data_IF_209007170069
#
_entry.id   IF_209007170069
#
_cell.length_a   1.000
_cell.length_b   1.000
_cell.length_c   1.000
_cell.angle_alpha   90.00
_cell.angle_beta   90.00
_cell.angle_gamma   90.00
#
_symmetry.space_group_name_H-M   'P 1'
#
loop_
_entity.id
_entity.type
_entity.pdbx_description
1 polymer ?
#
# COMPACT_ATOMS: atom_id res chain seq x y z
N UNK A 1 3.58 18.08 -19.50
CA UNK A 1 2.47 17.69 -17.87
C UNK A 1 2.85 15.82 -17.79
N UNK A 2 4.28 15.93 -16.94
CA UNK A 2 4.99 14.72 -16.77
C UNK A 2 4.03 14.03 -15.85
N UNK A 3 2.92 13.42 -16.02
CA UNK A 3 2.12 11.96 -15.14
C UNK A 3 2.73 11.49 -14.81
N UNK A 4 2.85 10.52 -13.35
CA UNK A 4 3.11 9.54 -12.38
C UNK A 4 2.32 8.38 -14.11
N UNK A 5 3.36 7.49 -14.15
CA UNK A 5 2.91 6.23 -14.52
C UNK A 5 1.79 5.70 -13.62
N UNK A 6 0.96 4.77 -14.49
CA UNK A 6 0.04 4.06 -13.69
C UNK A 6 1.01 2.42 -13.08
N UNK A 7 0.83 2.25 -11.81
CA UNK A 7 1.24 1.27 -11.02
C UNK A 7 0.23 0.26 -10.96
N UNK A 8 0.74 -1.25 -11.34
CA UNK A 8 -0.25 -2.09 -10.92
C UNK A 8 1.00 -2.82 -9.61
N UNK A 9 0.44 -3.26 -8.08
CA UNK A 9 0.81 -3.77 -7.50
C UNK A 9 0.31 -4.88 -6.77
N UNK A 10 1.08 -5.87 -6.10
CA UNK A 10 0.57 -7.16 -5.27
C UNK A 10 0.40 -6.49 -3.85
N UNK A 11 -0.49 -6.54 -3.29
CA UNK A 11 -0.81 -6.41 -1.80
C UNK A 11 0.29 -7.52 -1.11
N UNK A 12 1.32 -7.23 -0.29
CA UNK A 12 2.08 -8.33 0.53
C UNK A 12 1.41 -8.26 1.84
N UNK A 13 1.11 -6.97 2.69
CA UNK A 13 1.05 -7.20 3.98
C UNK A 13 -0.40 -6.06 3.81
N UNK A 14 -1.25 -6.77 5.49
CA UNK A 14 -2.23 -5.76 5.85
C UNK A 14 -2.12 -5.83 6.90
N UNK A 15 -1.96 -4.34 7.79
CA UNK A 15 -1.43 -4.08 9.38
C UNK A 15 -2.15 -3.26 9.67
N UNK A 16 -2.81 -3.43 10.98
CA UNK A 16 -3.77 -2.43 11.77
C UNK A 16 -3.10 -1.90 13.04
N UNK A 17 -2.79 -0.77 13.18
CA UNK A 17 -2.42 -0.38 13.93
C UNK A 17 -3.92 0.09 15.60
N UNK A 18 -3.24 -0.73 16.79
CA UNK A 18 -4.23 -0.29 17.63
C UNK A 18 -3.69 -0.19 19.29
N UNK A 19 -2.95 0.76 19.92
CA UNK A 19 -4.22 1.91 19.84
C UNK A 19 -3.23 2.72 18.83
N UNK A 20 -3.66 4.15 18.33
CA UNK A 20 -2.36 5.16 17.45
C UNK A 20 -2.11 6.03 18.09
N UNK A 21 -0.40 5.41 18.96
CA UNK A 21 0.40 5.96 19.51
C UNK A 21 0.72 7.04 19.17
N UNK A 22 0.29 7.79 20.15
CA UNK A 22 0.81 9.36 19.68
C UNK A 22 2.18 10.08 19.93
N UNK A 23 3.14 8.96 21.05
CA UNK A 23 4.64 9.06 21.28
C UNK A 23 5.45 8.60 20.41
N UNK A 24 5.54 9.74 19.25
CA UNK A 24 6.93 9.13 18.62
C UNK A 24 6.99 10.03 17.23
N UNK A 25 7.93 10.63 16.51
CA UNK A 25 8.44 11.39 15.09
C UNK A 25 7.41 10.71 14.12
N UNK A 26 6.99 9.62 13.95
CA UNK A 26 6.43 8.99 12.98
C UNK A 26 5.19 8.61 13.33
N UNK A 27 4.21 9.15 12.05
CA UNK A 27 2.69 9.10 11.93
C UNK A 27 2.17 7.73 11.70
N UNK A 28 2.12 7.00 12.78
CA UNK A 28 1.61 5.32 12.61
C UNK A 28 0.07 5.93 12.32
N UNK A 29 -0.02 5.29 10.96
CA UNK A 29 -1.92 5.13 10.36
C UNK A 29 -2.49 4.38 11.03
N UNK A 30 -3.55 4.20 11.58
CA UNK A 30 -4.74 2.75 11.76
C UNK A 30 -4.45 2.00 10.67
N UNK A 31 -4.24 2.03 9.48
CA UNK A 31 -4.08 0.81 8.42
C UNK A 31 -3.09 1.25 7.67
N UNK A 32 -1.76 0.41 7.23
CA UNK A 32 -0.80 0.40 6.41
C UNK A 32 -1.39 -1.21 5.53
N UNK A 33 -0.68 -0.74 4.40
CA UNK A 33 -0.44 -1.71 3.20
C UNK A 33 0.88 -2.00 3.00
N UNK A 34 1.49 -3.18 3.07
CA UNK A 34 3.07 -3.10 2.56
C UNK A 34 2.63 -3.83 0.97
N UNK A 35 3.20 -3.38 0.19
CA UNK A 35 2.76 -4.05 -1.48
C UNK A 35 4.14 -4.04 -2.35
N UNK A 36 3.91 -4.64 -3.44
CA UNK A 36 5.64 -4.78 -4.01
C UNK A 36 4.77 -4.47 -6.00
N UNK A 37 5.39 -3.26 -6.58
CA UNK A 37 5.03 -3.72 -7.96
C UNK A 37 5.15 -5.15 -8.16
N UNK A 38 3.93 -5.71 -9.31
CA UNK A 38 4.19 -6.99 -9.80
C UNK A 38 5.58 -7.75 -10.77
N UNK A 39 6.05 -6.39 -11.44
CA UNK A 39 7.27 -6.69 -11.71
C UNK A 39 8.47 -7.04 -11.25
N UNK A 40 8.53 -7.00 -9.59
CA UNK A 40 9.30 -7.15 -8.74
C UNK A 40 9.06 -8.26 -7.59
N UNK A 41 7.69 -9.10 -8.11
CA UNK A 41 7.11 -9.90 -7.24
C UNK A 41 8.23 -11.49 -7.57
N UNK A 42 8.80 -11.44 -5.98
CA UNK A 42 9.55 -12.71 -5.56
C UNK A 42 11.19 -12.26 -5.36
N UNK A 43 11.40 -10.53 -5.38
CA UNK A 43 12.53 -9.54 -4.85
C UNK A 43 11.87 -9.73 -3.30
N UNK A 44 12.43 -10.10 -1.98
CA UNK A 44 12.18 -10.20 -1.10
C UNK A 44 12.80 -8.31 -0.54
N UNK A 45 13.58 -7.94 -0.62
CA UNK A 45 14.06 -6.23 -0.76
C UNK A 45 12.92 -5.33 -1.50
N UNK A 46 12.12 -6.07 -2.68
CA UNK A 46 11.73 -4.93 -3.41
C UNK A 46 10.26 -4.63 -2.23
N UNK A 47 9.78 -3.21 -2.53
CA UNK A 47 8.35 -3.08 -2.04
C UNK A 47 8.76 -1.67 -1.51
N UNK A 48 7.38 -1.39 -1.08
CA UNK A 48 6.76 -0.18 -0.93
C UNK A 48 5.57 -0.03 0.35
N UNK A 49 5.32 0.85 1.44
CA UNK A 49 4.17 0.57 2.38
C UNK A 49 3.44 2.01 1.88
N UNK A 50 2.06 2.08 1.58
CA UNK A 50 0.96 2.93 1.50
C UNK A 50 0.07 2.96 2.73
N UNK A 51 0.32 4.56 3.55
CA UNK A 51 -0.43 4.63 4.99
C UNK A 51 -1.72 4.93 4.85
N UNK A 52 -2.76 4.40 4.87
CA UNK A 52 -3.69 4.63 4.75
C UNK A 52 -4.77 5.50 6.06
N UNK A 53 -5.84 6.07 5.65
CA UNK A 53 -6.00 7.11 7.11
C UNK A 53 -5.73 8.54 7.11
N UNK A 54 -4.67 8.82 6.66
CA UNK A 54 -4.00 9.77 6.42
C UNK A 54 -4.52 11.31 5.73
N UNK A 55 -4.13 12.50 6.02
CA UNK A 55 -4.97 13.55 5.26
C UNK A 55 -4.45 13.85 4.26
N UNK A 56 -3.73 13.18 3.51
CA UNK A 56 -4.36 13.12 2.08
C UNK A 56 -4.60 12.03 0.81
N UNK A 57 -5.51 12.18 0.62
CA UNK A 57 -6.55 11.59 -0.06
C UNK A 57 -5.73 10.29 -1.28
N UNK A 58 -5.73 9.17 -0.78
CA UNK A 58 -5.41 8.04 -1.95
C UNK A 58 -6.83 7.46 -2.31
N UNK A 59 -6.56 7.73 -3.42
CA UNK A 59 -8.08 6.61 -4.55
C UNK A 59 -7.55 5.64 -4.48
N UNK A 60 -7.97 4.50 -4.08
CA UNK A 60 -7.67 2.40 -4.23
C UNK A 60 -8.82 2.52 -4.67
N UNK A 61 -8.96 1.40 -5.97
CA UNK A 61 -9.63 0.94 -6.67
C UNK A 61 -8.89 -0.71 -6.73
N UNK A 62 -9.82 -1.92 -5.87
CA UNK A 62 -9.63 -3.08 -5.46
C UNK A 62 -10.18 -4.03 -7.12
N UNK A 63 -8.94 -4.34 -7.93
CA UNK A 63 -9.63 -5.22 -9.36
C UNK A 63 -9.10 -6.47 -8.60
N UNK A 64 -10.35 -7.42 -8.52
CA UNK A 64 -10.45 -8.81 -8.76
C UNK A 64 -10.01 -9.18 -9.93
N UNK A 65 -8.79 -10.14 -10.37
CA UNK A 65 -8.19 -10.84 -11.46
C UNK A 65 -9.52 -11.80 -11.33
N UNK A 66 -10.71 -11.70 -12.23
CA UNK A 66 -11.33 -12.93 -12.42
C UNK A 66 -10.83 -14.03 -13.26
N UNK A 67 -10.40 -15.49 -12.79
CA UNK A 67 -9.77 -16.51 -13.93
C UNK A 67 -10.95 -16.20 -14.94
N UNK A 68 -10.98 -16.50 -16.05
CA UNK A 68 -11.81 -16.78 -17.33
C UNK A 68 -10.70 -18.10 -17.08
N UNK A 69 -12.19 -19.05 -17.39
CA UNK A 69 -12.03 -20.42 -17.23
C UNK A 69 -12.15 -20.89 -18.93
#
# INVERSE_FOLDING_TARGET
MIGIPPLVARVRAVIGYDPVFEYGILPRPDLVVGAVDVAYEGDDEAGFTVYLGTEEPIEVEAVSEQEDE
#
